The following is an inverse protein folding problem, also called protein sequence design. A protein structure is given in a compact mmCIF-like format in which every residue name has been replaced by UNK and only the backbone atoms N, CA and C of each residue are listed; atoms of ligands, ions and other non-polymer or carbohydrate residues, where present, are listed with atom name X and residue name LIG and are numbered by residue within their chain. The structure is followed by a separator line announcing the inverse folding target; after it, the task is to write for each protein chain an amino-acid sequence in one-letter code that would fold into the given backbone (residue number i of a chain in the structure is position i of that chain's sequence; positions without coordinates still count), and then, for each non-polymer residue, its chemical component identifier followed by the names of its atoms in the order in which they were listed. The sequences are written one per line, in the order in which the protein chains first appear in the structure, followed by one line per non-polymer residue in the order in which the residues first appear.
data_IF_166950848142
#
_entry.id   IF_166950848142
#
_cell.length_a   1.000
_cell.length_b   1.000
_cell.length_c   1.000
_cell.angle_alpha   90.00
_cell.angle_beta   90.00
_cell.angle_gamma   90.00
#
_symmetry.space_group_name_H-M   'P 1'
#
loop_
_entity.id
_entity.type
_entity.pdbx_description
1 polymer ?
#
# COMPACT_ATOMS: atom_id res chain seq x y z
N UNK A 1 45.82 40.70 -17.57
CA UNK A 1 44.34 40.13 -18.05
C UNK A 1 44.14 38.72 -17.09
N UNK A 2 43.61 38.93 -16.48
CA UNK A 2 42.93 37.37 -15.60
C UNK A 2 41.99 36.43 -16.14
N UNK A 3 42.45 34.93 -16.44
CA UNK A 3 41.16 34.15 -16.65
C UNK A 3 41.20 32.82 -15.41
N UNK A 4 40.94 33.00 -14.52
CA UNK A 4 40.36 31.98 -13.55
C UNK A 4 39.77 31.29 -13.88
N UNK A 5 40.26 29.89 -14.94
CA UNK A 5 38.97 29.22 -15.52
C UNK A 5 38.37 27.94 -14.07
N UNK A 6 37.78 28.53 -13.78
CA UNK A 6 36.81 27.67 -12.17
C UNK A 6 36.25 26.39 -12.88
N UNK A 7 36.66 25.31 -11.82
CA UNK A 7 36.05 23.64 -12.68
C UNK A 7 34.48 24.09 -12.13
N UNK A 8 33.71 23.98 -13.37
CA UNK A 8 32.44 23.72 -13.89
C UNK A 8 31.92 22.88 -12.26
N UNK A 9 31.27 23.34 -11.65
CA UNK A 9 30.26 22.82 -10.48
C UNK A 9 29.80 21.34 -11.04
N UNK A 10 30.19 20.51 -11.24
CA UNK A 10 29.30 19.59 -11.15
C UNK A 10 28.02 19.34 -11.12
N UNK A 11 27.45 19.01 -12.24
CA UNK A 11 26.05 19.19 -11.66
C UNK A 11 25.22 17.69 -11.38
N UNK A 12 25.51 18.09 -9.85
CA UNK A 12 25.11 17.17 -8.70
C UNK A 12 23.47 17.19 -8.98
N UNK A 13 22.91 16.19 -9.22
CA UNK A 13 21.31 16.44 -9.31
C UNK A 13 20.50 16.45 -7.65
N UNK A 14 20.18 17.08 -7.42
CA UNK A 14 19.55 17.18 -5.47
C UNK A 14 18.45 16.21 -5.59
N UNK A 15 19.62 15.33 -5.35
CA UNK A 15 19.73 13.73 -5.24
C UNK A 15 18.99 13.63 -3.75
N UNK A 16 17.68 12.58 -3.48
CA UNK A 16 17.45 11.63 -2.96
C UNK A 16 18.33 10.56 -2.27
N UNK A 17 19.35 10.22 -3.61
CA UNK A 17 20.13 9.26 -3.30
C UNK A 17 21.38 9.40 -2.21
N UNK A 18 21.40 10.73 -1.76
CA UNK A 18 21.87 10.94 -0.50
C UNK A 18 21.68 10.70 0.94
N UNK A 19 20.47 10.31 1.10
CA UNK A 19 19.31 10.41 2.03
C UNK A 19 19.03 8.96 2.77
N UNK A 20 19.49 8.04 1.87
CA UNK A 20 19.38 6.71 2.28
C UNK A 20 20.02 5.88 1.29
N UNK A 21 21.68 5.69 2.17
CA UNK A 21 23.04 4.82 1.65
C UNK A 21 22.32 3.22 1.87
N UNK A 22 20.79 3.10 2.27
CA UNK A 22 20.47 1.74 2.26
C UNK A 22 19.66 1.22 1.33
N UNK A 23 18.75 1.90 1.05
CA UNK A 23 17.60 1.75 0.03
C UNK A 23 17.51 2.84 -1.36
N UNK A 24 17.21 2.30 -2.53
CA UNK A 24 17.10 2.83 -3.54
C UNK A 24 15.83 3.38 -3.56
N UNK A 25 15.30 4.94 -3.35
CA UNK A 25 14.00 5.68 -3.69
C UNK A 25 13.20 5.16 -4.58
N UNK A 26 13.76 5.08 -5.65
CA UNK A 26 12.89 4.43 -6.60
C UNK A 26 12.31 3.52 -6.96
N UNK A 27 13.04 2.30 -6.68
CA UNK A 27 12.29 1.10 -6.46
C UNK A 27 11.47 1.24 -5.07
N UNK A 28 11.41 1.61 -4.40
CA UNK A 28 10.43 1.85 -2.97
C UNK A 28 9.13 2.40 -3.63
N UNK A 29 9.59 3.26 -4.40
CA UNK A 29 7.68 4.34 -5.11
C UNK A 29 7.95 3.39 -6.03
N UNK A 30 8.48 2.90 -6.70
CA UNK A 30 7.61 1.81 -7.77
C UNK A 30 6.97 0.67 -7.09
N UNK A 31 7.49 0.03 -5.83
CA UNK A 31 6.62 -1.21 -5.19
C UNK A 31 6.05 -0.31 -4.63
N UNK A 32 5.77 0.90 -3.94
CA UNK A 32 4.31 1.39 -3.50
C UNK A 32 3.19 1.49 -5.05
N UNK A 33 3.79 1.73 -5.81
CA UNK A 33 2.90 1.88 -7.39
C UNK A 33 2.14 0.69 -7.22
N UNK A 34 3.20 -0.95 -7.29
CA UNK A 34 2.84 -1.98 -8.16
C UNK A 34 1.80 -2.06 -6.75
N UNK A 35 2.23 -2.13 -5.05
CA UNK A 35 1.12 -2.42 -4.30
C UNK A 35 0.04 -1.86 -3.84
N UNK A 36 -0.06 -0.66 -4.56
CA UNK A 36 -1.50 0.23 -4.66
C UNK A 36 -2.59 -0.20 -5.97
N UNK A 37 -1.77 -0.96 -7.34
CA UNK A 37 -2.65 -1.40 -7.88
C UNK A 37 -3.03 -3.32 -7.61
N UNK A 38 -2.27 -3.50 -6.89
CA UNK A 38 -2.48 -4.97 -6.19
C UNK A 38 -3.81 -4.66 -5.50
N UNK A 39 -3.77 -3.62 -4.24
CA UNK A 39 -4.62 -3.43 -3.55
C UNK A 39 -6.41 -3.08 -4.00
N UNK A 40 -5.78 -2.41 -5.24
CA UNK A 40 -7.25 -1.67 -6.52
C UNK A 40 -7.77 -3.25 -7.22
N UNK A 41 -6.72 -3.77 -7.69
CA UNK A 41 -7.15 -5.08 -8.27
C UNK A 41 -7.74 -6.14 -7.18
N UNK A 42 -7.68 -6.58 -5.89
CA UNK A 42 -8.48 -7.45 -4.77
C UNK A 42 -9.39 -6.42 -4.14
N UNK A 43 -9.74 -4.70 -4.68
CA UNK A 43 -11.34 -4.59 -4.31
C UNK A 43 -11.95 -5.30 -5.10
N UNK A 44 -12.47 -5.81 -6.66
CA UNK A 44 -12.63 -7.02 -6.99
C UNK A 44 -13.72 -7.81 -6.10
N UNK A 45 -12.32 -8.73 -5.88
CA UNK A 45 -12.51 -10.18 -5.42
C UNK A 45 -13.22 -9.96 -4.10
N UNK A 46 -12.98 -8.35 -3.58
CA UNK A 46 -13.84 -8.15 -2.36
C UNK A 46 -14.78 -7.97 -2.03
N UNK A 47 -15.35 -7.13 -3.51
CA UNK A 47 -16.77 -6.67 -3.60
C UNK A 47 -17.92 -7.74 -3.79
N UNK A 48 -17.00 -8.89 -4.67
CA UNK A 48 -17.87 -10.30 -4.89
C UNK A 48 -17.99 -11.17 -3.90
N UNK A 49 -17.13 -11.10 -2.82
CA UNK A 49 -17.28 -11.88 -1.81
C UNK A 49 -17.78 -11.82 -0.21
N UNK A 50 -17.94 -9.93 0.04
CA UNK A 50 -18.26 -9.47 1.56
C UNK A 50 -19.60 -9.06 1.41
N UNK A 51 -20.25 -10.46 2.08
CA UNK A 51 -21.87 -11.01 2.24
C UNK A 51 -21.70 -10.07 3.57
N UNK A 52 -21.14 -10.04 4.62
CA UNK A 52 -21.36 -9.31 5.54
C UNK A 52 -21.01 -8.29 6.15
N UNK A 53 -20.05 -7.64 5.59
CA UNK A 53 -19.66 -6.17 5.71
C UNK A 53 -19.53 -5.36 4.23
N UNK A 54 -20.68 -4.71 4.25
CA UNK A 54 -21.08 -3.85 2.80
C UNK A 54 -20.07 -2.84 2.39
N UNK A 55 -18.95 -2.66 3.05
CA UNK A 55 -18.35 -1.79 3.20
C UNK A 55 -16.77 -1.76 3.13
N UNK A 56 -16.73 -3.14 2.91
CA UNK A 56 -14.66 -4.03 3.25
C UNK A 56 -14.05 -3.18 2.12
N UNK A 57 -14.87 -3.60 0.90
CA UNK A 57 -14.53 -3.04 -0.54
C UNK A 57 -13.81 -1.84 -0.47
N UNK A 58 -13.93 -0.77 0.12
CA UNK A 58 -13.84 0.96 0.36
C UNK A 58 -12.53 0.53 0.97
N UNK A 59 -12.38 0.21 2.11
CA UNK A 59 -10.57 0.20 2.45
C UNK A 59 -10.10 0.04 1.93
N UNK A 60 -9.58 -1.20 0.76
CA UNK A 60 -8.93 -1.75 -0.12
C UNK A 60 -8.47 -0.46 -1.24
N UNK A 61 -9.58 -0.04 -1.76
CA UNK A 61 -9.59 0.96 -2.80
C UNK A 61 -9.31 2.12 -2.40
N UNK A 62 -9.79 2.68 -0.99
CA UNK A 62 -9.08 4.17 -0.29
C UNK A 62 -7.43 3.74 -0.15
N UNK A 63 -7.02 2.76 0.21
CA UNK A 63 -6.00 2.45 0.96
C UNK A 63 -4.86 2.26 -0.57
N UNK A 64 -5.52 1.35 -1.75
CA UNK A 64 -4.74 1.38 -2.64
C UNK A 64 -4.68 2.86 -3.47
N UNK A 65 -5.40 3.88 -3.39
CA UNK A 65 -5.59 4.66 -4.71
C UNK A 65 -4.69 5.70 -3.52
N UNK A 66 -4.68 6.06 -1.80
CA UNK A 66 -3.58 6.44 -0.99
C UNK A 66 -2.06 6.42 -1.50
N UNK A 67 -1.81 4.65 -1.91
CA UNK A 67 -0.64 4.15 -1.83
C UNK A 67 -0.13 4.38 -3.51
N UNK A 68 -0.92 4.25 -3.89
CA UNK A 68 -0.33 4.60 -5.68
C UNK A 68 0.03 5.90 -6.00
N UNK A 69 -0.76 7.09 -5.44
CA UNK A 69 -0.80 8.16 -5.70
C UNK A 69 0.57 8.56 -4.63
N UNK A 70 0.90 7.87 -3.61
CA UNK A 70 1.99 8.57 -2.76
C UNK A 70 3.31 8.02 -3.23
N UNK A 71 2.92 6.61 -4.04
CA UNK A 71 4.23 6.42 -4.87
C UNK A 71 4.66 7.10 -6.08
N UNK A 72 3.55 7.73 -6.81
CA UNK A 72 3.98 8.54 -7.98
C UNK A 72 4.29 9.81 -7.41
N UNK A 73 3.55 10.37 -6.07
CA UNK A 73 4.80 11.48 -5.95
C UNK A 73 6.30 11.09 -5.75
N UNK A 74 6.42 9.93 -4.95
CA UNK A 74 7.82 9.59 -4.59
C UNK A 74 8.80 9.59 -5.83
N UNK A 75 8.26 8.71 -6.60
CA UNK A 75 9.61 9.04 -8.02
C UNK A 75 9.05 10.11 -8.97
N UNK A 76 8.15 11.07 -9.08
CA UNK A 76 8.39 12.05 -9.40
C UNK A 76 9.11 13.02 -8.95
N UNK A 77 9.43 12.82 -7.62
CA UNK A 77 10.06 14.05 -6.09
C UNK A 77 11.51 13.60 -7.05
N UNK A 78 11.97 12.56 -7.52
CA UNK A 78 13.37 11.75 -7.63
C UNK A 78 13.41 12.60 -8.40
N UNK A 79 12.68 12.84 -9.67
CA UNK A 79 13.24 12.79 -11.06
C UNK A 79 13.36 14.44 -11.21
N UNK A 80 12.75 15.19 -10.55
CA UNK A 80 12.44 16.34 -10.21
C UNK A 80 11.64 17.20 -8.66
N UNK A 81 13.19 17.27 -7.90
CA UNK A 81 12.81 17.39 -6.64
C UNK A 81 11.84 18.95 -6.47
N UNK A 82 10.77 19.21 -6.06
CA UNK A 82 10.17 20.06 -5.72
C UNK A 82 9.53 20.17 -4.58
N UNK A 83 9.85 21.24 -3.65
CA UNK A 83 9.21 21.01 -2.40
C UNK A 83 7.41 21.03 -2.21
N UNK A 84 6.87 21.65 -3.00
CA UNK A 84 5.03 20.92 -3.25
C UNK A 84 5.27 19.38 -3.13
N UNK A 85 5.73 18.55 -4.50
CA UNK A 85 5.51 17.53 -4.88
C UNK A 85 6.22 16.66 -3.20
N UNK A 86 7.02 17.04 -2.16
CA UNK A 86 7.44 16.29 -1.32
C UNK A 86 6.38 16.70 -0.11
N UNK A 87 5.74 17.60 0.00
CA UNK A 87 4.70 17.64 0.72
C UNK A 87 3.74 17.24 0.85
N UNK A 88 2.90 17.00 -0.62
CA UNK A 88 1.96 15.95 -0.91
C UNK A 88 2.41 14.47 -1.05
N UNK A 89 3.67 13.96 -0.69
CA UNK A 89 4.00 12.32 -0.73
C UNK A 89 3.97 12.53 0.85
N UNK A 90 4.14 13.37 1.66
CA UNK A 90 4.17 13.63 3.31
C UNK A 90 3.04 13.11 3.71
N UNK A 91 1.62 14.02 2.75
CA UNK A 91 0.43 14.31 3.34
C UNK A 91 -0.39 12.99 3.15
N UNK A 92 0.05 12.63 2.10
CA UNK A 92 -0.41 11.10 1.24
C UNK A 92 0.38 10.08 2.32
N UNK A 93 1.05 9.66 2.70
CA UNK A 93 1.75 9.00 3.35
C UNK A 93 1.07 9.07 4.75
N UNK A 94 1.27 9.74 5.09
CA UNK A 94 0.41 9.95 6.37
C UNK A 94 -0.88 9.22 6.37
N UNK A 95 -1.69 10.39 5.80
CA UNK A 95 -3.29 9.49 5.13
C UNK A 95 -3.14 7.91 5.08
N UNK A 96 -2.47 7.84 4.13
CA UNK A 96 -2.05 6.40 3.96
C UNK A 96 -1.64 5.49 5.07
N UNK A 97 -0.34 5.78 6.01
CA UNK A 97 -0.48 5.17 7.65
C UNK A 97 -1.56 5.02 7.82
N UNK A 98 -2.73 6.64 8.30
CA UNK A 98 -4.08 6.20 9.01
C UNK A 98 -5.09 5.42 8.31
N UNK A 99 -4.67 5.22 6.73
CA UNK A 99 -5.66 3.78 5.96
C UNK A 99 -5.27 2.80 6.53
N UNK A 100 -4.04 2.63 6.36
CA UNK A 100 -3.47 0.87 6.88
C UNK A 100 -3.46 0.23 7.98
N UNK A 101 -3.51 1.72 9.40
CA UNK A 101 -4.10 0.97 10.67
C UNK A 101 -5.36 1.04 10.75
N UNK A 102 -6.17 1.82 9.86
CA UNK A 102 -7.91 1.12 10.07
C UNK A 102 -7.94 0.14 9.63
N UNK A 103 -7.78 -0.28 8.41
CA UNK A 103 -7.30 -1.65 7.42
C UNK A 103 -6.69 -2.85 8.29
N UNK A 104 -6.27 -2.61 8.96
CA UNK A 104 -5.29 -3.57 9.75
C UNK A 104 -6.28 -3.87 11.00
N UNK A 105 -7.23 -2.90 11.30
CA UNK A 105 -8.17 -3.71 12.59
C UNK A 105 -9.05 -3.97 11.88
N UNK A 106 -9.74 -3.82 10.71
CA UNK A 106 -10.72 -4.29 9.94
C UNK A 106 -10.49 -5.77 9.37
N UNK A 107 -9.49 -5.54 9.03
CA UNK A 107 -8.92 -7.08 7.83
C UNK A 107 -8.91 -7.82 9.22
N UNK A 108 -8.22 -7.72 10.66
CA UNK A 108 -7.31 -8.53 11.62
C UNK A 108 -9.32 -8.84 12.35
N UNK A 109 -10.04 -7.94 12.46
CA UNK A 109 -11.24 -8.62 12.55
C UNK A 109 -11.84 -9.50 11.81
N UNK A 110 -12.07 -8.98 10.69
CA UNK A 110 -12.91 -10.07 9.47
C UNK A 110 -12.38 -11.50 9.22
N UNK A 111 -10.77 -11.72 9.44
CA UNK A 111 -9.96 -12.50 9.84
C UNK A 111 -10.23 -13.61 11.27
N UNK A 112 -10.85 -12.70 11.80
CA UNK A 112 -11.00 -13.64 13.43
C UNK A 112 -12.34 -13.90 13.56
N UNK A 113 -13.59 -13.12 12.77
CA UNK A 113 -14.86 -13.81 12.87
C UNK A 113 -14.93 -15.08 11.75
N UNK A 114 -14.16 -14.51 10.94
CA UNK A 114 -14.90 -16.52 9.86
C UNK A 114 -14.20 -17.67 10.42
N UNK A 115 -13.84 -17.59 11.92
CA UNK A 115 -13.76 -18.87 12.15
C UNK A 115 -14.68 -19.06 12.93
N UNK A 116 -15.76 -18.56 12.93
CA UNK A 116 -17.10 -18.63 14.25
C UNK A 116 -18.72 -19.50 13.34
N UNK A 117 -18.25 -19.79 11.91
CA UNK A 117 -19.47 -19.79 11.10
C UNK A 117 -19.10 -21.60 11.21
N UNK A 118 -20.39 -22.39 11.86
CA UNK A 118 -20.99 -23.58 11.97
C UNK A 118 -20.31 -23.99 10.57
N UNK A 119 -19.99 -25.25 10.64
CA UNK A 119 -19.83 -25.90 9.18
C UNK A 119 -20.89 -26.53 8.80
N UNK A 120 -21.31 -26.77 7.54
CA UNK A 120 -22.16 -27.30 7.11
C UNK A 120 -23.00 -28.81 7.88
N UNK A 121 -24.13 -28.78 8.12
CA UNK A 121 -24.62 -30.02 9.16
C UNK A 121 -24.27 -31.34 8.09
N UNK A 122 -23.29 -32.28 8.95
CA UNK A 122 -23.21 -33.31 7.89
C UNK A 122 -24.59 -34.48 8.45
N UNK A 123 -25.94 -33.96 7.72
CA UNK A 123 -26.90 -34.95 7.81
C UNK A 123 -27.76 -34.60 6.99
N UNK A 124 -27.30 -34.95 5.88
CA UNK A 124 -28.73 -35.97 4.91
C UNK A 124 -27.59 -36.12 3.86
N UNK A 125 -27.89 -37.37 3.12
CA UNK A 125 -27.45 -38.06 2.04
C UNK A 125 -27.15 -37.86 1.06
N UNK A 126 -26.53 -38.15 0.24
CA UNK A 126 -26.43 -37.94 -1.71
C UNK A 126 -26.68 -36.32 -1.78
N UNK A 127 -25.59 -35.93 -2.09
CA UNK A 127 -25.02 -35.58 -3.23
C UNK A 127 -23.69 -35.00 -3.44
N UNK A 128 -23.01 -35.41 -4.59
CA UNK A 128 -21.18 -35.18 -5.03
C UNK A 128 -20.87 -34.15 -5.72
N UNK A 129 -21.36 -32.88 -4.49
CA UNK A 129 -20.63 -31.59 -4.43
C UNK A 129 -20.01 -31.18 -3.66
N UNK A 130 -18.71 -30.69 -3.81
CA UNK A 130 -18.60 -29.95 -2.75
C UNK A 130 -19.24 -28.71 -2.00
N UNK A 131 -19.35 -28.89 -0.81
CA UNK A 131 -20.43 -27.77 -0.15
C UNK A 131 -19.72 -26.23 -0.41
N UNK A 132 -20.74 -25.64 -1.27
CA UNK A 132 -20.19 -24.69 -1.75
C UNK A 132 -19.81 -23.08 -1.51
N UNK A 133 -20.05 -23.76 0.35
CA UNK A 133 -20.15 -23.04 1.30
C UNK A 133 -18.69 -23.20 1.95
N UNK A 134 -18.09 -24.03 2.34
CA UNK A 134 -16.84 -24.27 2.43
C UNK A 134 -15.60 -24.03 1.01
N UNK A 135 -15.78 -23.60 -0.12
CA UNK A 135 -14.93 -23.27 -1.18
C UNK A 135 -15.36 -21.54 -0.77
N UNK A 136 -16.28 -21.52 -0.86
CA UNK A 136 -16.55 -19.55 -0.40
C UNK A 136 -15.56 -19.30 0.67
N UNK A 137 -16.15 -19.85 1.92
CA UNK A 137 -15.03 -19.61 3.17
C UNK A 137 -13.74 -19.48 3.21
N UNK A 138 -12.79 -20.67 2.13
CA UNK A 138 -11.73 -20.69 1.88
C UNK A 138 -11.32 -19.67 1.07
N UNK A 139 -11.68 -19.04 -0.25
CA UNK A 139 -11.50 -18.22 -1.07
C UNK A 139 -11.80 -16.62 -0.23
N UNK A 140 -12.49 -16.31 0.39
CA UNK A 140 -12.80 -15.50 1.39
C UNK A 140 -11.35 -15.23 2.30
N UNK A 141 -11.12 -16.52 3.09
CA UNK A 141 -9.92 -16.54 3.94
C UNK A 141 -8.55 -16.03 3.22
N UNK A 142 -8.68 -16.76 2.08
CA UNK A 142 -7.24 -16.60 1.25
C UNK A 142 -7.29 -14.87 1.11
N UNK A 143 -8.74 -14.30 0.58
CA UNK A 143 -8.65 -12.59 0.23
C UNK A 143 -8.08 -11.83 1.38
N UNK A 144 -8.92 -12.15 2.62
CA UNK A 144 -8.53 -11.37 3.83
C UNK A 144 -7.27 -11.47 4.40
N UNK A 145 -6.51 -12.61 3.88
CA UNK A 145 -4.91 -13.13 4.58
C UNK A 145 -4.51 -12.29 3.59
N UNK A 146 -4.90 -12.36 2.08
CA UNK A 146 -3.57 -11.44 1.00
C UNK A 146 -3.74 -10.14 1.53
N UNK A 147 -5.01 -9.28 1.54
CA UNK A 147 -5.37 -8.21 2.14
C UNK A 147 -4.74 -7.72 3.10
N UNK A 148 -4.36 -8.09 4.59
CA UNK A 148 -3.65 -7.81 5.35
C UNK A 148 -2.07 -7.95 5.39
N UNK A 149 -1.55 -9.13 4.31
CA UNK A 149 -0.57 -8.94 4.19
C UNK A 149 0.19 -7.80 3.66
N UNK A 150 -0.71 -7.21 2.44
CA UNK A 150 -0.49 -6.46 1.47
C UNK A 150 -0.77 -5.04 2.48
N UNK A 151 -1.85 -4.90 3.23
CA UNK A 151 -1.48 -3.56 4.28
C UNK A 151 -0.60 -3.64 5.31
N UNK A 152 0.28 -4.63 5.76
CA UNK A 152 0.90 -4.50 6.41
C UNK A 152 2.26 -4.10 5.35
N UNK A 153 2.24 -4.42 4.38
CA UNK A 153 3.07 -4.13 3.57
C UNK A 153 3.69 -2.56 3.41
N UNK A 154 1.81 -2.17 2.67
CA UNK A 154 1.47 -0.48 2.43
C UNK A 154 2.05 0.28 4.01
N UNK A 155 1.61 -0.39 5.56
CA UNK A 155 2.22 0.32 6.40
C UNK A 155 3.79 0.85 6.21
N UNK A 156 4.62 -0.57 6.25
CA UNK A 156 6.01 0.06 5.85
C UNK A 156 6.33 0.45 4.83
N UNK A 157 6.08 0.90 3.32
CA UNK A 157 6.11 1.79 2.94
C UNK A 157 5.53 3.65 2.52
N UNK A 158 4.74 3.15 3.23
CA UNK A 158 4.11 4.89 4.00
C UNK A 158 4.54 5.26 4.95
N UNK A 159 5.77 4.55 5.83
CA UNK A 159 6.71 4.89 6.69
C UNK A 159 8.14 5.43 6.24
N UNK A 160 8.18 4.44 5.20
CA UNK A 160 9.51 4.72 4.11
C UNK A 160 9.35 5.97 3.79
N UNK A 161 8.17 6.07 3.03
CA UNK A 161 8.04 7.60 1.99
C UNK A 161 7.41 8.42 3.21
N UNK A 162 6.95 8.65 3.73
CA UNK A 162 6.55 9.44 5.05
C UNK A 162 7.92 10.17 5.42
N UNK A 163 8.97 9.20 6.12
CA UNK A 163 10.15 9.69 6.69
C UNK A 163 11.30 10.26 5.68
N UNK A 164 11.00 9.69 4.24
CA UNK A 164 11.91 10.37 2.91
C UNK A 164 11.40 11.49 2.85
N UNK A 165 10.20 12.22 2.71
CA UNK A 165 9.55 13.13 2.49
C UNK A 165 9.98 14.42 3.42
N UNK A 166 9.92 13.75 4.50
CA UNK A 166 9.88 14.35 6.26
C UNK A 166 11.75 14.93 5.70
N UNK A 167 12.60 14.07 6.01
CA UNK A 167 13.49 14.42 5.60
C UNK A 167 14.29 15.11 4.52
N UNK A 168 13.33 15.15 3.18
CA UNK A 168 13.72 15.67 2.49
C UNK A 168 13.54 17.23 2.68
N UNK A 169 12.08 17.61 2.98
CA UNK A 169 11.96 18.70 3.51
C UNK A 169 12.38 19.64 4.03
N UNK A 170 12.99 18.47 5.14
CA UNK A 170 13.94 19.62 6.04
C UNK A 170 15.46 20.20 5.59
N UNK A 171 15.74 19.42 4.36
CA UNK A 171 16.98 20.08 4.08
C UNK A 171 16.37 20.60 2.56
N UNK A 172 14.92 20.87 2.22
CA UNK A 172 14.77 22.22 1.66
C UNK A 172 13.86 23.25 2.02
#
# INVERSE_FOLDING_TARGET
MSSNQMPSADSDPPKFHRLFKFYDPEVVALTAILLGLFQLLLTIPTYSVSLDIKYLFMCPLCVGSVTLIAGSFGMASERTPKRVLLKNCMICGLAGLVGTLIGLILYGYAASTSLDILPCSQESHEDQYPCLEMMYQSFYKAISGQLLFYNIAALVIHCFLSFSAFKGLRIH
#
